data_IF_268258176159
#
_entry.id   IF_268258176159
#
_cell.length_a   1.000
_cell.length_b   1.000
_cell.length_c   1.000
_cell.angle_alpha   90.00
_cell.angle_beta   90.00
_cell.angle_gamma   90.00
#
_symmetry.space_group_name_H-M   'P 1'
#
loop_
_entity.id
_entity.type
_entity.pdbx_description
1 polymer ?
#
# COMPACT_ATOMS: atom_id res chain seq x y z
N UNK A 1 -31.70 -1.19 -24.08
CA UNK A 1 -30.04 -1.03 -23.76
C UNK A 1 -30.32 0.05 -22.30
N UNK A 2 -29.90 -0.77 -21.26
CA UNK A 2 -29.53 0.31 -20.13
C UNK A 2 -28.99 -0.86 -19.55
N UNK A 3 -27.68 -1.41 -19.17
CA UNK A 3 -26.89 -2.48 -18.99
C UNK A 3 -26.71 -2.32 -17.48
N UNK A 4 -26.21 -3.25 -16.59
CA UNK A 4 -26.27 -3.41 -14.96
C UNK A 4 -25.49 -3.13 -14.42
N UNK A 5 -25.43 -2.47 -13.68
CA UNK A 5 -24.08 -2.94 -12.71
C UNK A 5 -24.75 -3.41 -11.37
N UNK A 6 -24.09 -4.36 -11.08
CA UNK A 6 -24.57 -5.14 -10.25
C UNK A 6 -23.57 -4.94 -8.81
N UNK A 7 -24.65 -3.94 -7.86
CA UNK A 7 -24.04 -4.09 -6.82
C UNK A 7 -24.35 -5.30 -5.85
N UNK A 8 -23.28 -5.88 -5.32
CA UNK A 8 -23.56 -7.17 -4.20
C UNK A 8 -24.13 -6.30 -2.65
N UNK A 9 -25.54 -6.90 -2.94
CA UNK A 9 -26.12 -6.53 -1.21
C UNK A 9 -25.74 -8.04 -0.53
N UNK A 10 -25.11 -7.53 0.61
CA UNK A 10 -24.98 -8.77 1.31
C UNK A 10 -26.65 -8.80 3.04
N UNK A 11 -27.84 -9.43 2.28
CA UNK A 11 -28.44 -9.20 3.50
C UNK A 11 -28.08 -9.68 4.90
N UNK A 12 -28.00 -8.68 6.15
CA UNK A 12 -28.50 -9.25 7.12
C UNK A 12 -29.85 -9.09 7.71
N UNK A 13 -30.27 -10.44 8.85
CA UNK A 13 -31.37 -11.05 9.04
C UNK A 13 -31.17 -10.96 10.30
N UNK A 14 -31.89 -9.56 11.04
CA UNK A 14 -32.27 -9.03 12.79
C UNK A 14 -32.82 -10.47 13.07
N UNK A 15 -32.31 -10.69 14.30
CA UNK A 15 -32.62 -11.25 15.13
C UNK A 15 -32.63 -10.54 16.76
N UNK A 16 -33.98 -10.12 16.97
CA UNK A 16 -33.99 -9.30 18.40
C UNK A 16 -33.58 -10.23 19.85
N UNK A 17 -32.57 -10.20 20.43
CA UNK A 17 -32.58 -10.20 21.66
C UNK A 17 -32.28 -9.44 22.23
N UNK A 18 -33.13 -9.66 23.46
CA UNK A 18 -32.74 -8.66 24.41
C UNK A 18 -31.67 -8.54 25.33
N UNK A 19 -30.94 -7.73 25.39
CA UNK A 19 -29.78 -7.39 26.15
C UNK A 19 -30.15 -6.60 27.44
N UNK A 20 -29.87 -6.89 28.59
CA UNK A 20 -29.84 -6.55 29.52
C UNK A 20 -28.22 -5.52 30.28
N UNK A 21 -28.37 -4.46 30.14
CA UNK A 21 -27.10 -3.63 30.65
C UNK A 21 -26.42 -3.79 31.75
N UNK A 22 -25.39 -4.71 31.61
CA UNK A 22 -24.16 -4.57 32.29
C UNK A 22 -23.49 -3.11 32.83
N UNK A 23 -23.25 -2.51 33.73
CA UNK A 23 -22.54 -1.68 34.08
C UNK A 23 -20.70 -1.86 33.87
N UNK A 24 -20.15 -1.14 32.39
CA UNK A 24 -18.75 -1.04 32.39
C UNK A 24 -18.29 -0.59 33.16
N UNK A 25 -17.57 -1.12 34.60
CA UNK A 25 -16.58 -0.22 34.94
C UNK A 25 -15.40 0.07 34.62
N UNK A 26 -15.05 1.62 34.59
CA UNK A 26 -14.27 1.94 34.39
C UNK A 26 -12.55 1.38 34.09
N UNK A 27 -11.90 1.82 33.50
CA UNK A 27 -10.56 0.78 33.37
C UNK A 27 -9.53 1.51 34.62
N UNK A 28 -8.97 1.32 35.27
CA UNK A 28 -8.28 2.03 35.59
C UNK A 28 -6.99 3.03 35.01
N UNK A 29 -6.28 3.71 35.32
CA UNK A 29 -5.71 4.52 34.45
C UNK A 29 -4.16 4.34 35.26
N UNK A 30 -3.89 3.21 34.52
CA UNK A 30 -2.34 3.05 34.53
C UNK A 30 -1.49 4.09 34.37
N UNK A 31 -0.70 5.02 35.48
CA UNK A 31 0.05 5.92 35.19
C UNK A 31 1.47 5.50 34.74
N UNK A 32 1.70 6.19 33.64
CA UNK A 32 3.49 6.45 34.05
C UNK A 32 4.38 6.15 33.03
N UNK A 33 3.85 6.13 31.08
CA UNK A 33 5.03 6.30 30.22
C UNK A 33 3.97 6.76 29.08
N UNK A 34 4.48 8.35 28.76
CA UNK A 34 4.14 8.50 27.27
C UNK A 34 4.85 7.45 26.16
N UNK A 35 3.64 7.22 25.20
CA UNK A 35 5.12 6.06 24.28
C UNK A 35 5.39 7.31 23.54
N UNK A 36 6.10 7.76 23.06
CA UNK A 36 6.80 8.47 22.66
C UNK A 36 8.68 9.06 22.95
N UNK A 37 9.25 7.93 22.50
CA UNK A 37 10.57 7.64 22.78
C UNK A 37 11.26 6.75 22.41
N UNK A 38 11.18 6.15 20.94
CA UNK A 38 11.70 5.15 20.09
C UNK A 38 12.79 5.96 19.20
N UNK A 39 13.77 5.05 19.11
CA UNK A 39 14.47 5.43 17.42
C UNK A 39 13.07 5.74 16.42
N UNK A 40 13.74 6.35 15.38
CA UNK A 40 12.70 6.16 14.39
C UNK A 40 12.74 5.31 13.61
N UNK A 41 11.65 4.97 13.28
CA UNK A 41 10.93 3.85 12.29
C UNK A 41 11.87 3.89 11.25
N UNK A 42 12.42 2.69 10.38
CA UNK A 42 13.44 2.93 9.20
C UNK A 42 13.09 2.92 7.81
N UNK A 43 11.97 2.54 7.88
CA UNK A 43 11.02 3.23 7.03
C UNK A 43 10.14 4.30 6.86
N UNK A 44 10.05 5.20 6.60
CA UNK A 44 8.65 6.58 6.98
C UNK A 44 8.40 6.90 4.98
N UNK A 45 7.47 5.81 4.76
CA UNK A 45 7.26 5.76 3.07
C UNK A 45 6.06 6.41 2.61
N UNK A 46 5.81 6.55 1.46
CA UNK A 46 4.63 7.24 1.06
C UNK A 46 4.55 6.07 -1.00
N UNK A 47 3.63 5.56 -0.64
CA UNK A 47 2.91 5.50 -2.37
C UNK A 47 2.81 6.99 -3.02
N UNK A 48 3.73 7.36 -4.13
CA UNK A 48 3.78 8.46 -4.77
C UNK A 48 3.08 8.08 -6.25
N UNK A 49 2.46 6.90 -6.72
CA UNK A 49 2.77 6.57 -8.20
C UNK A 49 1.60 7.15 -9.20
N UNK A 50 0.37 7.80 -8.47
CA UNK A 50 -0.14 8.98 -9.42
C UNK A 50 0.49 10.02 -9.38
N UNK A 51 1.50 10.18 -9.08
CA UNK A 51 2.40 11.56 -9.52
C UNK A 51 2.67 12.16 -10.54
N UNK A 52 3.21 11.21 -11.30
CA UNK A 52 4.04 11.56 -12.50
C UNK A 52 2.80 12.09 -13.66
N UNK A 53 1.54 11.39 -13.66
CA UNK A 53 0.14 11.50 -14.01
C UNK A 53 -0.45 13.32 -13.75
N UNK A 54 -0.44 13.08 -11.88
CA UNK A 54 -1.46 14.11 -11.75
C UNK A 54 0.16 15.74 -12.03
N UNK A 55 1.20 15.58 -12.02
CA UNK A 55 2.47 17.00 -12.67
C UNK A 55 1.89 16.98 -14.20
N UNK A 56 2.21 15.66 -14.95
CA UNK A 56 1.70 16.08 -16.51
C UNK A 56 0.26 16.60 -16.46
N UNK A 57 -0.86 16.44 -15.82
CA UNK A 57 -2.02 17.18 -15.89
C UNK A 57 -2.36 18.79 -14.77
N UNK A 58 -1.40 19.31 -14.55
CA UNK A 58 -0.98 20.23 -13.84
C UNK A 58 -1.30 20.36 -12.48
N UNK A 59 -1.28 19.21 -12.12
CA UNK A 59 -1.31 18.80 -10.19
C UNK A 59 -0.09 19.86 -9.42
N UNK A 60 -0.59 20.86 -8.13
CA UNK A 60 0.06 21.34 -8.09
C UNK A 60 0.20 20.94 -5.97
N UNK A 61 1.42 21.33 -5.73
CA UNK A 61 1.84 20.59 -4.25
C UNK A 61 2.62 22.09 -3.48
N UNK A 62 2.58 22.14 -2.15
CA UNK A 62 3.09 23.45 -1.54
C UNK A 62 3.38 22.68 -0.20
N UNK A 63 4.45 23.14 0.48
CA UNK A 63 4.56 23.23 2.14
C UNK A 63 3.48 23.75 2.69
N UNK A 64 3.60 23.28 3.71
CA UNK A 64 2.35 24.11 4.97
C UNK A 64 2.19 25.42 5.35
N UNK A 65 3.22 26.12 4.27
CA UNK A 65 3.43 27.48 4.92
C UNK A 65 2.63 28.44 3.27
N UNK A 66 2.15 27.24 2.20
CA UNK A 66 1.68 27.48 1.33
C UNK A 66 2.42 27.90 -0.18
N UNK A 67 3.86 27.74 0.22
CA UNK A 67 4.66 28.10 -1.20
C UNK A 67 4.90 26.59 -1.87
N UNK A 68 5.10 27.07 -3.51
CA UNK A 68 4.50 25.47 -4.22
C UNK A 68 6.44 25.02 -4.09
N UNK A 69 6.03 23.78 -3.94
CA UNK A 69 7.18 22.50 -4.68
C UNK A 69 7.38 21.79 -5.02
N UNK A 70 8.63 21.15 -5.27
CA UNK A 70 8.53 19.76 -6.21
C UNK A 70 8.14 18.50 -4.50
N UNK A 71 6.62 17.95 -5.08
CA UNK A 71 6.14 16.92 -4.15
C UNK A 71 7.28 15.90 -3.49
N UNK A 72 7.71 15.33 -4.02
CA UNK A 72 8.96 14.50 -3.48
C UNK A 72 9.62 15.53 -2.16
N UNK A 73 10.07 16.59 -2.90
CA UNK A 73 10.61 17.74 -1.71
C UNK A 73 10.25 18.07 -0.66
N UNK A 74 9.42 18.20 -0.81
CA UNK A 74 8.39 18.02 0.31
C UNK A 74 7.56 16.92 1.47
N UNK A 75 7.52 16.08 0.67
CA UNK A 75 7.68 14.93 1.51
C UNK A 75 8.63 14.50 2.32
N UNK A 76 10.12 14.50 1.54
CA UNK A 76 11.55 14.76 2.24
C UNK A 76 11.41 15.16 3.30
N UNK A 77 11.49 16.82 2.93
CA UNK A 77 11.36 17.97 4.06
C UNK A 77 11.03 17.24 5.24
N UNK A 78 9.47 16.81 5.20
CA UNK A 78 8.64 16.88 6.37
C UNK A 78 8.76 15.29 7.20
N UNK A 79 10.29 14.69 6.27
CA UNK A 79 10.79 13.37 7.10
C UNK A 79 10.52 11.99 6.65
N UNK A 80 9.72 11.85 5.55
CA UNK A 80 9.79 10.88 4.45
C UNK A 80 11.21 10.16 3.81
N UNK A 81 11.61 9.26 4.07
CA UNK A 81 12.40 8.58 3.27
C UNK A 81 12.37 7.78 2.52
N UNK A 82 11.39 7.05 1.90
CA UNK A 82 10.71 6.29 1.15
C UNK A 82 9.96 6.35 0.43
N UNK A 83 10.13 5.85 -1.00
CA UNK A 83 8.95 6.03 -2.01
C UNK A 83 8.28 4.53 -2.33
N UNK A 84 7.53 4.06 -2.42
CA UNK A 84 6.74 3.03 -3.36
C UNK A 84 6.36 3.64 -4.64
N UNK A 85 6.48 2.74 -5.75
CA UNK A 85 5.64 2.97 -6.79
C UNK A 85 5.55 1.48 -7.99
N UNK A 86 4.64 1.35 -8.22
CA UNK A 86 3.51 0.44 -8.48
C UNK A 86 3.98 0.59 -9.83
N UNK A 87 3.85 -0.61 -10.34
CA UNK A 87 4.83 -1.26 -11.89
C UNK A 87 3.04 -1.87 -12.34
N UNK A 88 2.78 -1.41 -14.05
CA UNK A 88 2.10 -2.30 -14.47
C UNK A 88 2.86 -2.79 -15.95
N UNK A 89 1.93 -3.84 -16.36
CA UNK A 89 3.07 -4.25 -17.56
C UNK A 89 2.32 -3.45 -18.69
N UNK A 90 0.59 -3.08 -19.33
CA UNK A 90 0.54 -2.40 -20.67
C UNK A 90 -0.59 -1.64 -20.57
N UNK A 91 -0.06 -0.82 -19.41
CA UNK A 91 -1.60 0.26 -19.26
C UNK A 91 -2.25 0.89 -19.94
N UNK A 92 -3.06 1.23 -20.48
CA UNK A 92 -4.11 1.53 -21.02
C UNK A 92 -3.59 3.53 -21.19
N UNK A 93 -3.58 3.90 -20.41
CA UNK A 93 -3.07 5.78 -20.50
C UNK A 93 -1.71 5.89 -20.31
N UNK A 94 -0.21 4.84 -20.33
CA UNK A 94 0.94 4.62 -20.11
C UNK A 94 1.38 4.94 -19.00
N UNK A 95 1.00 5.18 -17.93
CA UNK A 95 0.94 5.44 -16.49
C UNK A 95 1.20 4.60 -15.58
N UNK A 96 2.51 4.50 -14.71
CA UNK A 96 2.86 3.42 -14.37
C UNK A 96 3.44 2.16 -14.82
N UNK A 97 3.95 2.49 -15.91
CA UNK A 97 4.94 1.86 -16.60
C UNK A 97 6.57 2.06 -16.09
N UNK A 98 7.12 1.00 -16.79
CA UNK A 98 9.00 1.37 -17.09
C UNK A 98 9.34 2.59 -16.97
N UNK A 99 8.95 3.30 -17.69
CA UNK A 99 9.27 4.59 -18.32
C UNK A 99 8.98 5.74 -17.30
N UNK A 100 7.80 5.53 -16.57
CA UNK A 100 7.36 6.45 -15.44
C UNK A 100 8.10 6.12 -14.17
N UNK A 101 8.21 4.81 -13.69
CA UNK A 101 8.58 4.15 -13.09
C UNK A 101 10.64 4.91 -12.52
N UNK A 102 11.40 4.78 -13.80
CA UNK A 102 12.39 5.33 -13.72
C UNK A 102 12.61 6.74 -13.48
N UNK A 103 11.78 7.30 -14.28
CA UNK A 103 11.34 9.09 -13.69
C UNK A 103 11.56 9.34 -12.67
N UNK A 104 10.20 8.81 -12.20
CA UNK A 104 9.97 8.82 -10.33
C UNK A 104 11.15 8.86 -9.57
N UNK A 105 11.94 7.40 -9.76
CA UNK A 105 12.77 6.24 -9.33
C UNK A 105 13.93 7.89 -8.93
N UNK A 106 14.53 8.41 -10.25
CA UNK A 106 15.65 9.14 -10.63
C UNK A 106 15.59 10.61 -9.62
N UNK A 107 14.68 11.23 -9.51
CA UNK A 107 14.02 12.16 -8.86
C UNK A 107 14.09 11.51 -7.17
N UNK A 108 13.18 10.68 -6.53
CA UNK A 108 13.41 10.24 -5.51
C UNK A 108 14.80 9.76 -4.59
N UNK A 109 15.72 9.06 -5.35
CA UNK A 109 17.17 8.45 -5.14
C UNK A 109 17.92 10.27 -5.21
N UNK A 110 17.70 10.95 -5.96
CA UNK A 110 18.81 12.21 -5.75
C UNK A 110 18.40 13.00 -4.63
N UNK A 111 17.35 12.89 -4.06
CA UNK A 111 16.84 13.36 -2.63
C UNK A 111 17.24 12.63 -1.54
N UNK A 112 17.58 11.10 -1.64
CA UNK A 112 18.72 10.14 -0.89
C UNK A 112 16.74 9.19 -0.26
N UNK A 113 16.30 9.33 -1.13
CA UNK A 113 15.08 8.31 -0.63
C UNK A 113 15.15 7.18 -0.87
N UNK A 114 14.91 6.17 -0.23
CA UNK A 114 14.35 4.59 -1.00
C UNK A 114 13.27 4.22 -1.66
N UNK A 115 13.68 3.25 -2.17
CA UNK A 115 12.92 2.80 -3.39
C UNK A 115 12.52 1.25 -3.01
N UNK A 116 10.83 1.40 -3.12
CA UNK A 116 10.36 0.16 -3.36
C UNK A 116 9.47 0.07 -4.18
N UNK A 117 9.65 -1.24 -5.15
CA UNK A 117 8.93 -1.28 -6.21
C UNK A 117 7.96 -2.15 -6.27
N UNK A 118 6.43 -2.06 -6.86
CA UNK A 118 5.50 -2.83 -6.71
C UNK A 118 4.90 -3.25 -8.01
N UNK A 119 5.32 -4.48 -8.35
CA UNK A 119 4.58 -5.21 -9.56
C UNK A 119 3.30 -6.03 -9.01
N UNK A 120 2.62 -5.19 -9.82
CA UNK A 120 0.99 -5.75 -9.48
C UNK A 120 0.72 -6.83 -10.49
N UNK A 121 2.04 -7.48 -11.84
CA UNK A 121 1.63 -8.02 -12.73
C UNK A 121 0.46 -8.04 -13.41
N UNK A 122 -0.03 -6.83 -13.69
CA UNK A 122 -1.40 -6.57 -14.62
C UNK A 122 -1.17 -5.30 -15.71
N UNK A 123 -1.98 -5.07 -16.25
CA UNK A 123 -1.85 -3.93 -16.99
C UNK A 123 -2.74 -2.91 -16.36
N UNK A 124 -3.52 -3.32 -14.98
CA UNK A 124 -4.14 -2.32 -14.32
C UNK A 124 -3.84 -3.10 -12.61
N UNK A 125 -5.29 -2.11 -11.98
CA UNK A 125 -5.13 -2.91 -10.21
C UNK A 125 -5.52 -4.02 -10.36
N UNK A 126 -4.31 -4.55 -8.86
CA UNK A 126 -4.00 -5.64 -9.14
C UNK A 126 -4.58 -5.97 -7.31
N UNK A 127 -5.55 -6.55 -6.69
CA UNK A 127 -5.89 -6.42 -5.85
C UNK A 127 -6.60 -7.96 -4.78
N UNK A 128 -6.94 -8.24 -3.88
CA UNK A 128 -7.82 -9.35 -3.58
C UNK A 128 -8.79 -10.27 -4.31
N UNK A 129 -9.83 -9.35 -4.67
CA UNK A 129 -10.98 -9.66 -5.31
C UNK A 129 -10.49 -9.62 -7.35
N UNK A 130 -9.28 -9.29 -7.72
CA UNK A 130 -8.61 -9.15 -9.03
C UNK A 130 -7.02 -9.31 -9.29
N UNK A 131 -6.92 -10.41 -9.93
CA UNK A 131 -5.21 -10.50 -10.16
C UNK A 131 -5.48 -11.22 -11.56
N UNK A 132 -6.50 -10.29 -12.86
CA UNK A 132 -6.17 -10.68 -14.17
C UNK A 132 -4.56 -10.77 -14.78
N UNK A 133 -4.37 -10.95 -15.51
CA UNK A 133 -2.91 -11.87 -16.62
C UNK A 133 -3.23 -10.19 -17.17
N UNK A 134 -1.79 -9.69 -17.65
CA UNK A 134 -1.64 -9.04 -18.74
C UNK A 134 -2.25 -9.41 -20.26
N UNK A 135 -2.91 -8.52 -20.53
CA UNK A 135 -3.67 -9.16 -22.40
C UNK A 135 -2.47 -9.90 -22.82
N UNK A 136 -1.28 -9.38 -22.79
CA UNK A 136 0.01 -10.25 -23.01
C UNK A 136 0.27 -11.01 -23.19
N UNK A 137 -0.38 -11.73 -21.88
CA UNK A 137 0.17 -13.38 -20.78
C UNK A 137 -0.90 -14.17 -21.13
N UNK A 138 -2.03 -13.52 -21.49
CA UNK A 138 -3.37 -14.49 -21.83
C UNK A 138 -3.05 -15.96 -21.99
N UNK A 139 -2.28 -15.84 -23.13
CA UNK A 139 -2.29 -17.09 -24.04
C UNK A 139 -1.11 -17.55 -23.61
N UNK A 140 -0.48 -17.55 -22.98
CA UNK A 140 1.12 -18.32 -22.76
C UNK A 140 0.66 -19.73 -21.60
N UNK A 141 1.96 -20.69 -21.94
CA UNK A 141 1.43 -21.54 -21.60
C UNK A 141 2.08 -21.15 -20.05
N UNK A 142 2.12 -22.17 -19.11
CA UNK A 142 2.78 -22.05 -17.49
C UNK A 142 3.96 -21.16 -17.45
N UNK A 143 4.81 -22.37 -18.62
CA UNK A 143 6.03 -22.15 -18.19
C UNK A 143 7.01 -20.86 -19.51
N UNK A 144 5.97 -20.33 -20.04
CA UNK A 144 5.92 -19.13 -20.84
C UNK A 144 5.56 -17.98 -19.90
N UNK A 145 4.86 -18.06 -19.17
CA UNK A 145 4.38 -17.17 -18.61
C UNK A 145 5.01 -16.84 -17.11
N UNK A 146 5.63 -18.02 -16.41
CA UNK A 146 6.65 -17.97 -15.55
C UNK A 146 7.95 -17.53 -15.71
N UNK A 147 8.61 -17.82 -17.04
CA UNK A 147 8.98 -16.70 -18.18
C UNK A 147 9.44 -15.28 -18.35
N UNK A 148 7.57 -14.75 -18.25
CA UNK A 148 7.55 -13.67 -18.99
C UNK A 148 7.15 -12.83 -17.38
N UNK A 149 6.75 -13.30 -16.21
CA UNK A 149 7.40 -12.85 -15.19
C UNK A 149 8.34 -12.75 -14.88
N UNK A 150 9.46 -13.08 -14.70
CA UNK A 150 10.86 -13.19 -14.26
C UNK A 150 11.09 -11.64 -15.29
N UNK A 151 11.65 -12.30 -16.51
CA UNK A 151 11.95 -10.89 -18.03
C UNK A 151 11.16 -9.87 -17.42
N UNK A 152 10.22 -9.63 -17.48
CA UNK A 152 9.17 -8.19 -16.92
C UNK A 152 9.81 -7.82 -15.56
N UNK A 153 10.19 -8.36 -14.53
CA UNK A 153 10.99 -7.82 -13.25
C UNK A 153 12.03 -7.61 -13.42
N UNK A 154 12.49 -8.69 -14.20
CA UNK A 154 14.43 -8.27 -14.45
C UNK A 154 14.70 -7.25 -15.16
N UNK A 155 13.94 -7.05 -16.43
CA UNK A 155 13.80 -6.04 -16.98
C UNK A 155 13.86 -4.60 -16.32
N UNK A 156 12.68 -4.77 -15.98
CA UNK A 156 12.18 -3.34 -14.93
C UNK A 156 13.62 -3.18 -13.69
N UNK A 157 13.76 -3.88 -13.34
CA UNK A 157 15.07 -3.95 -12.07
C UNK A 157 16.57 -3.34 -13.04
N UNK A 158 16.90 -4.35 -13.91
CA UNK A 158 17.92 -3.84 -14.55
C UNK A 158 17.97 -2.62 -15.09
N UNK A 159 17.28 -1.72 -15.77
CA UNK A 159 17.10 -0.63 -15.72
C UNK A 159 16.99 0.95 -15.35
N UNK A 160 16.29 0.48 -13.62
CA UNK A 160 16.60 0.77 -12.30
C UNK A 160 18.33 1.21 -11.77
N UNK A 161 18.56 -0.10 -12.20
CA UNK A 161 20.30 -0.57 -11.60
C UNK A 161 21.23 0.07 -12.56
N UNK A 162 20.67 0.35 -13.93
CA UNK A 162 21.53 0.76 -14.61
C UNK A 162 21.63 2.61 -14.97
N UNK A 163 20.52 2.66 -14.50
CA UNK A 163 20.43 4.23 -13.87
C UNK A 163 21.26 4.60 -12.51
N UNK A 164 21.17 3.58 -12.06
CA UNK A 164 21.81 4.19 -10.96
C UNK A 164 20.94 4.41 -9.41
N UNK A 165 19.59 3.78 -9.78
CA UNK A 165 18.13 3.71 -8.87
C UNK A 165 18.14 2.47 -8.20
N UNK A 166 19.10 1.77 -7.98
CA UNK A 166 18.63 0.35 -7.77
C UNK A 166 17.63 0.25 -6.19
N UNK A 167 17.00 -0.79 -6.61
CA UNK A 167 15.66 -0.73 -5.84
C UNK A 167 15.95 -1.39 -4.42
N UNK A 168 15.68 -0.53 -3.35
CA UNK A 168 16.09 -0.89 -2.63
C UNK A 168 14.96 -2.44 -1.78
N UNK A 169 14.05 -2.78 -2.13
CA UNK A 169 12.85 -3.31 -1.64
C UNK A 169 12.21 -3.98 -3.11
N UNK A 170 11.49 -5.13 -3.24
CA UNK A 170 10.76 -4.77 -4.33
C UNK A 170 9.27 -5.80 -3.62
N UNK A 171 8.60 -5.73 -3.91
CA UNK A 171 6.87 -6.48 -3.94
C UNK A 171 6.86 -7.14 -4.91
N UNK A 172 6.59 -8.73 -5.12
CA UNK A 172 6.51 -9.54 -5.95
C UNK A 172 5.12 -9.93 -5.98
N UNK A 173 4.28 -9.11 -6.36
CA UNK A 173 2.53 -8.87 -6.48
C UNK A 173 2.12 -8.16 -5.56
N UNK A 174 0.96 -7.37 -5.44
CA UNK A 174 -0.21 -6.66 -4.75
C UNK A 174 -1.13 -7.47 -4.27
N UNK A 175 -1.19 -7.56 -3.16
CA UNK A 175 -2.23 -7.93 -2.08
C UNK A 175 -2.90 -9.31 -2.83
N UNK A 176 -1.52 -10.29 -2.32
CA UNK A 176 -2.09 -11.78 -3.22
C UNK A 176 -2.72 -12.58 -2.17
N UNK A 177 -3.39 -11.95 -1.54
CA UNK A 177 -4.70 -12.94 -0.66
C UNK A 177 -5.50 -14.03 -1.42
N UNK A 178 -5.45 -13.55 -2.91
CA UNK A 178 -6.16 -14.80 -3.84
C UNK A 178 -5.33 -15.33 -4.50
N UNK A 179 -3.82 -14.85 -4.52
CA UNK A 179 -2.96 -15.47 -5.59
C UNK A 179 -2.39 -14.27 -6.47
N UNK A 180 -2.15 -14.71 -7.07
CA UNK A 180 -1.99 -13.41 -8.68
C UNK A 180 -1.70 -14.59 -9.91
N UNK A 181 -2.17 -13.40 -11.43
CA UNK A 181 -1.83 -13.93 -12.40
C UNK A 181 -2.80 -15.15 -12.87
N UNK A 182 -4.32 -14.88 -12.27
CA UNK A 182 -5.13 -16.02 -12.41
C UNK A 182 -5.52 -16.11 -14.10
N UNK A 183 -6.07 -17.63 -13.91
CA UNK A 183 -6.15 -18.92 -13.07
C UNK A 183 -4.85 -19.52 -12.36
N UNK A 184 -4.03 -19.57 -12.80
CA UNK A 184 -2.53 -20.19 -13.32
C UNK A 184 -2.02 -19.79 -11.53
N UNK A 185 -1.97 -18.76 -10.76
CA UNK A 185 -1.06 -18.55 -9.57
C UNK A 185 -2.43 -18.24 -8.69
N UNK A 186 -3.59 -18.36 -8.61
CA UNK A 186 -4.13 -18.42 -7.88
C UNK A 186 -4.06 -19.42 -6.59
N UNK A 187 -4.79 -18.31 -5.06
CA UNK A 187 -4.71 -19.32 -4.02
C UNK A 187 -5.16 -20.87 -3.55
N UNK A 188 -5.78 -21.35 -4.43
CA UNK A 188 -6.08 -22.87 -4.13
C UNK A 188 -5.32 -23.65 -5.42
N UNK A 189 -4.14 -22.96 -6.07
CA UNK A 189 -3.01 -24.02 -6.81
C UNK A 189 -1.83 -23.32 -6.34
N UNK A 190 -1.47 -23.73 -4.71
CA UNK A 190 -0.19 -23.27 -4.44
C UNK A 190 1.47 -23.78 -5.30
N UNK A 191 1.54 -24.79 -5.96
CA UNK A 191 2.37 -25.19 -6.82
C UNK A 191 3.03 -24.03 -7.64
N UNK A 192 1.54 -23.60 -8.44
CA UNK A 192 1.98 -22.85 -9.71
C UNK A 192 2.06 -21.73 -9.13
N UNK A 193 1.17 -21.17 -8.23
CA UNK A 193 1.58 -20.00 -7.32
C UNK A 193 3.02 -19.58 -6.57
N UNK A 194 3.40 -20.62 -6.24
CA UNK A 194 4.72 -21.03 -5.43
C UNK A 194 6.09 -20.69 -6.81
N UNK A 195 6.01 -21.34 -7.78
CA UNK A 195 6.54 -21.15 -9.13
C UNK A 195 6.98 -19.59 -9.73
N UNK A 196 5.70 -19.02 -10.05
CA UNK A 196 5.50 -17.38 -10.41
C UNK A 196 5.94 -17.13 -9.54
N UNK A 197 6.19 -16.61 -7.81
CA UNK A 197 6.44 -15.96 -7.09
C UNK A 197 7.87 -16.37 -6.70
N UNK A 198 8.45 -17.65 -6.62
CA UNK A 198 9.76 -17.84 -7.07
C UNK A 198 10.37 -17.27 -7.70
N UNK A 199 9.90 -17.09 -9.24
CA UNK A 199 10.14 -16.63 -10.31
C UNK A 199 11.02 -14.94 -10.27
N UNK A 200 9.77 -14.46 -9.81
CA UNK A 200 10.31 -13.19 -9.17
C UNK A 200 10.93 -13.09 -8.68
N UNK A 201 11.51 -13.51 -7.27
CA UNK A 201 12.25 -13.87 -6.41
C UNK A 201 13.60 -14.01 -7.01
N UNK A 202 13.52 -14.50 -7.94
CA UNK A 202 15.13 -14.85 -8.61
C UNK A 202 15.43 -13.77 -9.60
N UNK A 203 14.78 -13.43 -10.30
CA UNK A 203 14.94 -12.20 -11.14
C UNK A 203 15.16 -10.96 -10.46
N UNK A 204 14.70 -11.03 -8.95
CA UNK A 204 15.17 -9.53 -7.92
C UNK A 204 16.77 -10.08 -7.82
N UNK A 205 17.06 -10.85 -7.35
CA UNK A 205 18.02 -11.48 -6.77
C UNK A 205 19.18 -11.83 -7.94
N UNK A 206 19.00 -11.73 -8.83
CA UNK A 206 19.65 -11.55 -9.91
C UNK A 206 20.70 -10.22 -10.33
N UNK A 207 19.15 -9.56 -10.40
CA UNK A 207 19.69 -7.80 -10.40
C UNK A 207 20.58 -7.58 -8.97
N UNK A 208 20.45 -7.31 -8.11
CA UNK A 208 20.93 -7.62 -6.75
C UNK A 208 20.65 -8.07 -5.91
N UNK A 209 21.72 -9.00 -5.05
CA UNK A 209 21.53 -9.58 -3.73
C UNK A 209 20.84 -8.90 -2.38
N UNK A 210 21.21 -7.88 -2.13
CA UNK A 210 20.90 -6.69 -1.18
C UNK A 210 19.35 -6.42 -1.23
N UNK A 211 18.77 -6.04 -2.74
CA UNK A 211 17.68 -5.81 -2.93
C UNK A 211 16.29 -6.95 -1.65
N UNK A 212 15.63 -6.22 -1.04
CA UNK A 212 14.87 -7.13 -0.44
C UNK A 212 13.42 -7.52 -1.41
N UNK A 213 12.78 -8.64 -0.92
CA UNK A 213 11.96 -9.17 -1.53
C UNK A 213 10.59 -9.06 -0.39
N UNK A 214 9.22 -8.92 -0.88
CA UNK A 214 8.36 -8.67 -0.16
C UNK A 214 7.39 -9.33 -0.51
N UNK A 215 6.56 -10.17 0.51
CA UNK A 215 5.24 -10.97 -0.08
C UNK A 215 4.13 -9.63 0.71
N UNK A 216 2.95 -9.40 -0.23
CA UNK A 216 2.55 -8.49 0.66
C UNK A 216 0.92 -9.13 0.67
N UNK A 217 -0.11 -8.72 1.70
CA UNK A 217 -1.80 -9.06 1.64
C UNK A 217 -2.23 -7.98 1.91
N UNK A 218 -3.71 -7.89 1.67
CA UNK A 218 -4.21 -7.12 2.32
C UNK A 218 -4.89 -7.19 3.94
N UNK A 219 -6.13 -7.00 4.20
CA UNK A 219 -6.46 -7.38 5.57
C UNK A 219 -5.95 -7.75 7.23
N UNK A 220 -4.58 -6.70 7.31
CA UNK A 220 -3.31 -6.24 8.68
C UNK A 220 -4.16 -6.94 9.85
N UNK A 221 -5.73 -7.10 10.11
CA UNK A 221 -5.90 -7.13 11.35
C UNK A 221 -6.69 -8.44 11.17
N UNK A 222 -6.85 -9.43 10.50
CA UNK A 222 -6.87 -10.71 10.06
C UNK A 222 -5.77 -11.70 10.19
N UNK A 223 -5.31 -12.42 11.68
CA UNK A 223 -4.54 -13.42 11.80
C UNK A 223 -4.68 -14.40 11.05
N UNK A 224 -5.59 -14.74 11.12
CA UNK A 224 -5.88 -16.15 10.90
C UNK A 224 -5.83 -16.48 8.81
N UNK A 225 -6.20 -15.33 8.06
CA UNK A 225 -5.30 -15.08 6.66
C UNK A 225 -4.01 -15.08 6.64
N UNK A 226 -3.37 -14.30 7.14
CA UNK A 226 -1.85 -14.22 7.04
C UNK A 226 -1.41 -15.79 7.78
N UNK A 227 -1.58 -16.34 9.19
CA UNK A 227 -1.67 -17.57 9.09
C UNK A 227 -1.53 -18.90 7.92
N UNK A 228 -2.56 -18.76 7.59
CA UNK A 228 -2.91 -19.55 6.62
C UNK A 228 -1.92 -19.80 5.26
N UNK A 229 -2.05 -18.27 4.68
CA UNK A 229 -1.32 -17.70 4.00
C UNK A 229 0.05 -18.03 3.75
N UNK A 230 1.10 -17.61 4.79
CA UNK A 230 2.24 -17.95 4.83
C UNK A 230 2.60 -19.40 5.38
N UNK A 231 1.74 -20.05 6.25
CA UNK A 231 2.34 -21.40 6.60
C UNK A 231 1.83 -22.53 4.87
N UNK A 232 0.75 -22.16 4.13
CA UNK A 232 0.95 -22.46 2.73
C UNK A 232 2.19 -22.48 1.83
N UNK A 233 2.80 -21.33 2.07
CA UNK A 233 4.19 -20.14 1.20
C UNK A 233 5.39 -21.07 1.69
N UNK A 234 5.03 -21.23 2.87
CA UNK A 234 6.24 -21.98 3.70
C UNK A 234 6.38 -23.64 3.18
N UNK A 235 5.36 -24.31 3.46
CA UNK A 235 5.02 -25.90 2.81
C UNK A 235 5.10 -25.73 0.99
N UNK A 236 5.24 -24.91 0.31
CA UNK A 236 5.59 -24.67 -0.69
C UNK A 236 7.05 -24.10 -1.06
N UNK A 237 7.60 -23.60 -0.34
CA UNK A 237 9.24 -23.34 -0.66
C UNK A 237 8.85 -21.73 -1.71
N UNK A 238 7.72 -21.19 -0.84
CA UNK A 238 8.28 -19.65 -1.28
C UNK A 238 8.89 -18.99 -0.66
N UNK A 239 10.15 -17.97 -1.11
CA UNK A 239 11.29 -17.43 -0.71
C UNK A 239 10.59 -15.88 -0.66
N UNK A 240 11.22 -15.46 0.23
CA UNK A 240 10.90 -13.94 0.65
C UNK A 240 11.56 -13.32 1.72
N UNK A 241 12.16 -12.19 2.12
CA UNK A 241 12.27 -11.32 2.81
C UNK A 241 11.30 -10.83 4.34
N UNK A 242 10.34 -10.02 3.52
CA UNK A 242 10.02 -9.21 4.36
C UNK A 242 8.20 -9.53 3.95
N UNK A 243 7.50 -9.43 5.12
CA UNK A 243 6.00 -9.63 5.06
C UNK A 243 5.56 -8.18 5.10
N UNK A 244 4.84 -7.82 3.78
CA UNK A 244 4.08 -6.14 4.23
C UNK A 244 2.41 -6.76 4.16
N UNK A 245 1.73 -5.67 4.73
CA UNK A 245 0.28 -5.75 4.83
C UNK A 245 -0.42 -4.64 4.47
N UNK A 246 -1.24 -4.58 4.00
CA UNK A 246 -1.87 -3.36 4.18
C UNK A 246 -3.21 -3.21 4.98
N UNK A 247 -3.52 -1.82 5.44
CA UNK A 247 -3.98 -1.91 6.82
C UNK A 247 -4.75 -0.36 6.59
N UNK A 248 -6.40 -0.64 6.36
CA UNK A 248 -7.09 0.85 6.36
C UNK A 248 -7.93 0.04 7.72
N UNK A 249 -8.06 1.14 8.67
CA UNK A 249 -8.87 0.65 9.52
C UNK A 249 -10.56 0.93 9.75
N UNK A 250 -10.91 1.00 8.50
CA UNK A 250 -12.50 1.21 8.16
C UNK A 250 -12.82 -0.30 7.52
N UNK A 251 -11.96 -1.20 7.26
CA UNK A 251 -12.09 -2.19 6.55
C UNK A 251 -11.32 -3.31 7.31
N UNK A 252 -9.85 -3.16 7.47
CA UNK A 252 -9.18 -4.39 7.73
C UNK A 252 -9.00 -4.54 9.87
N UNK A 253 -9.84 -4.19 10.50
CA UNK A 253 -10.17 -4.78 11.73
C UNK A 253 -9.54 -3.40 12.58
N UNK A 254 -9.73 -3.98 13.64
CA UNK A 254 -9.46 -3.04 14.86
C UNK A 254 -7.46 -2.65 15.19
N UNK A 255 -7.25 -1.87 15.48
CA UNK A 255 -5.80 -1.76 15.75
C UNK A 255 -5.33 -2.57 17.01
N UNK A 256 -5.80 -3.21 17.97
CA UNK A 256 -5.84 -4.06 18.48
C UNK A 256 -5.46 -5.06 17.67
N UNK A 257 -6.45 -5.85 17.02
CA UNK A 257 -6.23 -7.09 15.87
C UNK A 257 -4.69 -6.75 15.22
N UNK A 258 -4.48 -5.26 14.37
CA UNK A 258 -3.69 -5.62 13.67
C UNK A 258 -2.17 -5.30 14.53
N UNK A 259 -2.33 -4.72 15.59
CA UNK A 259 -0.98 -5.12 16.23
C UNK A 259 -0.79 -6.74 16.99
N UNK A 260 -1.79 -6.81 16.99
CA UNK A 260 -1.31 -8.72 17.41
C UNK A 260 -1.08 -9.33 16.12
N UNK A 261 -1.66 -8.94 15.05
CA UNK A 261 -1.21 -9.83 13.86
C UNK A 261 0.19 -9.65 13.57
N UNK A 262 0.44 -8.14 13.28
CA UNK A 262 2.21 -8.13 13.21
C UNK A 262 2.84 -8.39 13.77
N UNK A 263 2.78 -8.35 15.06
CA UNK A 263 3.43 -9.06 16.41
C UNK A 263 3.07 -10.80 16.09
N UNK A 264 2.78 -11.15 15.58
CA UNK A 264 2.54 -12.52 15.63
C UNK A 264 3.37 -13.16 14.90
N UNK A 265 3.16 -12.75 13.47
CA UNK A 265 3.61 -12.83 12.10
C UNK A 265 5.01 -12.59 12.05
N UNK A 266 5.42 -11.24 12.26
CA UNK A 266 7.01 -10.98 12.71
C UNK A 266 7.47 -12.39 13.38
N UNK A 267 7.10 -12.67 14.50
CA UNK A 267 7.23 -13.57 15.55
C UNK A 267 7.56 -15.22 14.68
N UNK A 268 6.65 -15.27 14.29
CA UNK A 268 5.72 -17.01 14.00
C UNK A 268 7.22 -17.22 12.67
N UNK A 269 7.58 -16.24 11.80
CA UNK A 269 8.02 -16.58 10.39
C UNK A 269 9.71 -15.94 10.82
N UNK A 270 9.40 -15.54 12.00
CA UNK A 270 11.02 -14.90 11.85
C UNK A 270 11.43 -14.18 10.77
N UNK A 271 10.87 -12.96 10.49
CA UNK A 271 10.57 -12.39 9.31
C UNK A 271 10.49 -10.79 9.91
N UNK A 272 10.95 -9.40 9.39
CA UNK A 272 10.83 -8.30 9.29
C UNK A 272 9.24 -8.01 8.80
N UNK A 273 8.66 -6.98 9.24
CA UNK A 273 6.97 -6.55 8.47
C UNK A 273 7.51 -4.81 8.44
N UNK A 274 6.57 -4.48 7.20
CA UNK A 274 6.36 -3.45 6.67
C UNK A 274 4.88 -3.23 6.41
N UNK A 275 4.30 -2.01 6.98
CA UNK A 275 2.82 -1.97 6.51
C UNK A 275 3.28 -1.42 4.92
N UNK A 276 2.82 -1.81 4.25
CA UNK A 276 2.84 -1.57 2.69
C UNK A 276 1.68 -0.54 1.93
N UNK A 277 0.75 -0.36 2.52
CA UNK A 277 -0.38 0.53 2.43
C UNK A 277 -1.28 1.04 3.38
N UNK A 278 -1.30 2.05 3.67
CA UNK A 278 -2.45 2.76 4.72
C UNK A 278 -2.61 4.23 4.02
N UNK A 279 -4.33 4.51 4.69
CA UNK A 279 -4.67 5.70 4.09
C UNK A 279 -5.53 6.17 5.34
N UNK A 280 -6.16 7.21 5.45
CA UNK A 280 -7.29 8.01 6.18
C UNK A 280 -7.49 9.21 5.67
N UNK A 281 -9.07 9.86 5.65
CA UNK A 281 -9.39 10.45 5.64
C UNK A 281 -9.22 12.14 5.84
N UNK A 282 -8.90 13.26 5.32
CA UNK A 282 -8.50 14.42 6.01
C UNK A 282 -9.46 15.17 6.22
N UNK A 283 -10.76 14.98 5.30
CA UNK A 283 -12.47 15.41 4.85
C UNK A 283 -12.88 14.43 4.42
N UNK A 284 -14.28 15.24 4.68
CA UNK A 284 -15.55 14.44 3.83
C UNK A 284 -15.79 14.94 3.12
N UNK A 285 -15.03 15.85 2.30
CA UNK A 285 -15.64 16.48 1.29
C UNK A 285 -14.69 16.13 -0.36
N UNK A 286 -15.29 16.44 -0.95
CA UNK A 286 -14.78 16.04 -2.82
C UNK A 286 -14.31 17.18 -3.18
N UNK A 287 -13.97 17.49 -4.52
CA UNK A 287 -12.91 18.28 -4.73
C UNK A 287 -13.04 18.32 -6.22
N UNK A 288 -13.14 16.28 -6.96
CA UNK A 288 -12.81 16.57 -8.22
C UNK A 288 -13.97 16.14 -8.93
N UNK A 289 -15.07 16.10 -8.11
CA UNK A 289 -16.52 15.69 -8.66
C UNK A 289 -16.72 14.49 -8.78
N UNK A 290 -16.14 13.68 -7.63
CA UNK A 290 -16.22 12.10 -7.99
C UNK A 290 -16.04 11.54 -6.77
N UNK A 291 -17.67 10.52 -6.17
CA UNK A 291 -17.51 10.25 -5.06
C UNK A 291 -16.11 9.28 -4.62
N UNK A 292 -15.81 10.32 -3.02
CA UNK A 292 -14.92 9.09 -2.30
C UNK A 292 -15.20 8.13 -1.58
N UNK A 293 -14.02 7.13 -1.74
CA UNK A 293 -14.03 5.98 -1.36
C UNK A 293 -15.09 5.61 0.29
N UNK A 294 -14.47 6.81 1.24
CA UNK A 294 -14.55 6.92 2.26
C UNK A 294 -15.24 8.32 2.62
N UNK A 295 -16.18 8.24 3.13
CA UNK A 295 -17.28 9.52 3.11
C UNK A 295 -17.76 9.73 4.65
N UNK A 296 -17.22 8.63 5.40
CA UNK A 296 -17.81 8.69 7.07
C UNK A 296 -17.07 10.17 7.40
N UNK A 297 -17.54 11.12 8.07
CA UNK A 297 -17.20 12.01 9.02
C UNK A 297 -16.84 11.03 10.47
N UNK A 298 -16.34 9.83 10.73
CA UNK A 298 -15.59 9.18 11.62
C UNK A 298 -15.70 7.69 11.50
N UNK A 299 -15.12 7.71 9.70
CA UNK A 299 -14.00 6.47 9.77
C UNK A 299 -13.79 5.13 10.08
N UNK A 300 -13.15 5.42 11.80
CA UNK A 300 -12.60 4.65 12.56
C UNK A 300 -12.70 5.39 14.19
N UNK A 301 -13.70 4.98 15.42
CA UNK A 301 -13.60 5.53 16.47
C UNK A 301 -12.31 6.42 17.02
N UNK A 302 -12.92 7.19 17.31
CA UNK A 302 -11.63 8.18 17.72
C UNK A 302 -10.52 9.09 16.96
N UNK A 303 -11.29 8.58 15.67
CA UNK A 303 -10.27 9.17 14.72
C UNK A 303 -11.33 10.22 13.72
N UNK A 304 -11.96 11.42 13.82
CA UNK A 304 -12.68 12.20 13.03
C UNK A 304 -11.86 12.33 11.59
N UNK A 305 -12.91 12.69 10.20
CA UNK A 305 -12.37 12.65 9.08
C UNK A 305 -11.73 14.48 8.83
N UNK A 306 -10.82 14.72 9.58
CA UNK A 306 -9.95 15.84 9.75
C UNK A 306 -8.70 15.78 9.64
N UNK A 307 -7.82 16.81 9.10
CA UNK A 307 -6.22 16.91 9.37
C UNK A 307 -6.18 16.51 10.83
N UNK A 308 -6.53 16.76 11.87
CA UNK A 308 -6.49 16.10 13.23
C UNK A 308 -6.63 14.90 13.32
N UNK A 309 -7.57 13.98 12.84
CA UNK A 309 -7.78 12.91 12.91
C UNK A 309 -6.75 12.00 11.96
N UNK A 310 -6.48 12.14 10.67
CA UNK A 310 -5.88 11.83 9.92
C UNK A 310 -4.44 11.63 10.79
N UNK A 311 -3.83 12.62 11.12
CA UNK A 311 -2.72 12.70 12.14
C UNK A 311 -2.83 11.82 13.29
N UNK A 312 -3.61 12.10 13.97
CA UNK A 312 -3.76 11.29 14.98
C UNK A 312 -3.94 9.34 14.85
N UNK A 313 -4.28 8.92 13.36
CA UNK A 313 -4.21 7.83 13.18
C UNK A 313 -2.89 7.44 12.58
N UNK A 314 -2.29 8.46 12.00
CA UNK A 314 -0.84 7.70 11.05
C UNK A 314 0.13 7.95 12.58
N UNK A 315 -0.40 8.77 13.31
CA UNK A 315 0.59 8.56 14.43
C UNK A 315 0.52 7.21 15.42
N UNK A 316 -0.26 6.55 15.45
CA UNK A 316 -1.07 5.40 16.70
C UNK A 316 -0.60 4.10 15.56
N UNK A 317 -0.94 4.45 14.14
CA UNK A 317 -0.33 2.97 13.28
C UNK A 317 1.10 3.00 13.53
N UNK A 318 1.78 4.48 13.53
CA UNK A 318 3.63 4.09 13.48
C UNK A 318 3.85 4.07 14.91
N UNK A 319 3.24 4.30 16.06
CA UNK A 319 3.19 4.02 17.43
C UNK A 319 3.21 2.67 17.38
N UNK A 320 2.29 1.81 16.65
CA UNK A 320 1.98 0.60 16.66
C UNK A 320 3.00 -0.51 15.78
N UNK A 321 3.56 -0.22 14.85
CA UNK A 321 4.63 -1.13 14.13
C UNK A 321 5.80 -0.61 14.91
N UNK A 322 6.02 0.76 15.52
CA UNK A 322 7.41 0.61 16.29
C UNK A 322 7.33 -0.71 17.09
N UNK A 323 6.16 -0.52 17.75
CA UNK A 323 6.32 -1.36 18.94
C UNK A 323 6.66 -3.16 18.79
N UNK A 324 6.19 -3.35 17.41
CA UNK A 324 6.50 -4.66 17.05
C UNK A 324 8.27 -5.34 17.69
N UNK A 325 8.17 -6.24 18.26
CA UNK A 325 8.97 -7.06 19.12
C UNK A 325 10.30 -7.34 18.55
N UNK A 326 11.43 -7.28 18.86
CA UNK A 326 12.68 -7.51 18.14
C UNK A 326 12.99 -6.40 17.06
N UNK A 327 12.38 -5.26 17.27
CA UNK A 327 12.94 -4.18 15.82
C UNK A 327 12.24 -4.70 14.89
N UNK A 328 11.49 -5.49 14.72
CA UNK A 328 10.89 -6.28 13.41
C UNK A 328 10.24 -5.39 12.63
N UNK A 329 9.11 -4.50 13.10
CA UNK A 329 8.58 -3.62 12.62
C UNK A 329 9.27 -2.68 11.61
N UNK A 330 9.61 -2.66 10.66
CA UNK A 330 10.59 -1.61 9.76
C UNK A 330 9.79 0.01 9.39
N UNK A 331 8.68 0.17 9.45
CA UNK A 331 7.55 1.31 9.32
C UNK A 331 6.79 0.92 8.20
N UNK A 332 5.91 2.13 7.73
CA UNK A 332 5.01 1.90 7.14
C UNK A 332 4.77 2.84 5.55
N UNK A 333 4.15 2.88 4.55
CA UNK A 333 4.05 3.84 3.47
C UNK A 333 2.50 4.03 3.26
N UNK A 334 2.02 5.70 3.21
CA UNK A 334 1.08 6.18 3.20
C UNK A 334 0.43 5.70 1.65
N UNK A 335 -0.57 4.98 1.65
CA UNK A 335 -0.69 4.73 0.27
C UNK A 335 -1.50 6.23 -0.40
N UNK A 336 -0.61 6.56 -1.43
CA UNK A 336 -1.18 7.40 -2.68
C UNK A 336 -1.34 9.32 -2.42
N UNK A 337 -0.16 9.35 -1.37
CA UNK A 337 -0.12 10.03 -0.65
C UNK A 337 -0.08 11.73 -1.67
N UNK A 338 0.39 11.42 -2.96
CA UNK A 338 0.06 12.82 -3.65
C UNK A 338 -0.63 12.56 -4.44
N UNK A 339 -1.88 11.87 -4.54
CA UNK A 339 -3.12 11.78 -5.50
C UNK A 339 -4.12 12.82 -5.13
N UNK A 340 -4.10 14.06 -5.23
CA UNK A 340 -5.25 14.63 -5.31
C UNK A 340 -5.93 14.74 -5.89
N UNK A 341 -6.96 16.33 -6.49
CA UNK A 341 -8.31 16.42 -7.04
C UNK A 341 -7.49 16.91 -8.20
N UNK A 342 -7.40 16.30 -9.35
CA UNK A 342 -6.84 16.59 -10.71
C UNK A 342 -7.41 16.06 -12.00
N UNK A 343 -8.09 16.93 -12.82
CA UNK A 343 -9.25 16.59 -13.87
C UNK A 343 -7.94 15.54 -14.77
N UNK A 344 -8.21 14.12 -14.98
CA UNK A 344 -8.24 13.23 -15.88
C UNK A 344 -6.78 12.57 -15.03
N UNK A 345 -6.94 12.63 -13.79
CA UNK A 345 -5.79 11.92 -13.01
C UNK A 345 -6.57 10.81 -11.84
N UNK A 346 -7.61 9.69 -12.47
CA UNK A 346 -8.24 9.19 -12.21
C UNK A 346 -8.17 8.01 -12.07
N UNK A 347 -9.04 6.90 -11.43
CA UNK A 347 -8.39 5.16 -11.04
C UNK A 347 -8.19 4.80 -12.44
N UNK A 348 -9.13 4.95 -13.37
CA UNK A 348 -8.92 3.56 -14.31
C UNK A 348 -8.19 4.09 -15.36
N UNK A 349 -7.66 3.78 -15.71
CA UNK A 349 -6.24 3.65 -16.75
C UNK A 349 -7.00 3.51 -18.24
N UNK A 350 -8.20 3.11 -18.24
CA UNK A 350 -8.67 2.99 -19.75
C UNK A 350 -10.37 4.00 -19.61
N UNK A 351 -10.41 4.75 -18.96
CA UNK A 351 -11.31 5.52 -18.76
C UNK A 351 -10.66 7.04 -18.29
N UNK A 352 -10.59 7.94 -19.17
CA UNK A 352 -10.10 9.39 -18.77
C UNK A 352 -11.10 10.38 -18.11
N UNK A 353 -12.44 9.62 -18.48
CA UNK A 353 -13.29 10.61 -17.44
C UNK A 353 -12.86 10.13 -15.51
N UNK A 354 -12.70 8.25 -15.55
CA UNK A 354 -12.21 8.21 -14.30
C UNK A 354 -11.96 9.19 -13.51
N UNK A 355 -12.95 9.89 -12.26
CA UNK A 355 -12.22 10.74 -11.04
C UNK A 355 -11.16 9.70 -9.98
N UNK A 356 -10.56 10.27 -9.10
CA UNK A 356 -9.75 9.81 -7.81
C UNK A 356 -11.03 9.66 -6.71
N UNK A 357 -11.30 8.48 -6.57
CA UNK A 357 -11.85 8.47 -5.55
C UNK A 357 -11.63 8.42 -3.80
N UNK A 358 -10.06 8.77 -4.32
CA UNK A 358 -8.94 8.54 -2.75
C UNK A 358 -8.68 9.69 -2.26
N UNK A 359 -9.06 10.64 -3.22
CA UNK A 359 -8.35 12.32 -2.81
C UNK A 359 -8.02 13.04 -1.80
N UNK A 360 -9.47 12.57 -0.67
CA UNK A 360 -9.94 13.19 0.31
C UNK A 360 -8.89 12.52 1.75
N UNK A 361 -8.13 11.60 1.13
CA UNK A 361 -6.91 10.84 1.66
C UNK A 361 -5.63 10.57 1.75
N UNK A 362 -5.35 11.87 0.72
CA UNK A 362 -3.78 12.17 0.44
C UNK A 362 -3.37 13.17 1.58
N UNK A 363 -2.10 13.48 1.53
CA UNK A 363 -1.23 13.72 2.33
C UNK A 363 -1.34 15.19 1.89
N UNK A 364 -1.79 15.88 1.15
CA UNK A 364 -2.10 17.14 0.64
C UNK A 364 -3.35 17.68 0.54
N UNK A 365 -4.11 18.60 1.29
CA UNK A 365 -5.26 19.26 1.05
C UNK A 365 -5.68 19.76 0.02
N UNK A 366 -7.27 20.27 -0.47
CA UNK A 366 -7.79 20.98 -2.07
C UNK A 366 -7.11 22.20 -1.66
N UNK A 367 -5.97 22.49 -0.89
CA UNK A 367 -5.55 23.72 -1.38
C UNK A 367 -4.02 23.51 -1.99
N UNK A 368 -3.78 22.06 -1.74
CA UNK A 368 -2.78 22.03 -2.34
C UNK A 368 -1.14 21.69 -1.24
N UNK A 369 -1.81 22.33 0.07
CA UNK A 369 -1.10 22.51 1.32
C UNK A 369 -0.89 20.64 2.32
N UNK A 370 0.44 20.47 1.81
CA UNK A 370 1.23 19.46 3.00
C UNK A 370 -0.14 20.00 4.14
N UNK A 371 -0.58 18.48 4.89
CA UNK A 371 -1.31 18.17 5.71
C UNK A 371 -0.78 17.86 7.23
N UNK A 372 -0.81 17.84 8.40
CA UNK A 372 -0.40 17.16 9.78
C UNK A 372 0.10 16.30 9.56
N UNK A 373 -0.51 14.99 9.28
CA UNK A 373 -0.28 13.82 9.22
C UNK A 373 1.41 13.37 8.69
N UNK A 374 1.75 14.16 7.88
CA UNK A 374 2.76 13.86 6.86
C UNK A 374 3.98 13.53 8.06
N UNK A 375 4.22 14.77 9.25
CA UNK A 375 4.99 15.01 9.92
C UNK A 375 5.12 14.22 10.92
N UNK A 376 4.27 13.64 11.30
CA UNK A 376 3.48 11.59 12.34
C UNK A 376 4.80 10.91 12.38
N UNK A 377 5.34 10.77 10.26
CA UNK A 377 5.98 9.83 10.28
C UNK A 377 7.83 10.08 10.43
N UNK A 378 7.49 11.01 10.80
CA UNK A 378 8.89 11.73 11.22
C UNK A 378 9.17 11.86 12.87
N UNK A 379 7.98 11.48 13.53
CA UNK A 379 8.12 11.70 15.34
C UNK A 379 9.08 10.48 15.56
N UNK A 380 9.71 10.56 16.69
CA UNK A 380 10.49 10.03 17.38
C UNK A 380 9.75 9.22 18.91
#
# INVERSE_FOLDING_TARGET
>A
MVRHLAALLCAATALLVSLTTPSIAAVPDAGGRRPGGGPPLVIRGADVSSLAKSEALGGAYRYANGRRGDALAILRHDGLNYIRLKVFVNPADGYNSRSQVLAVAKRAKALGMGLLVDFHYSDSWADPGKQNKPAAWESLSFDELRQALYDHTYDVLSALKAQGTTADMVQVGNELNGGLLWPDGRWDNWPQLAALLNAGYDAVKAVSGDTKVVLHLANGGDNGLYRWWFDNAAANGIRYDVIGLSYYPYWHGTLAAFQANLNDVAARYGKPVVVAETAYPFTTGDDDGWENTVTSAEPYPGYPATPAGQAAFARDLMNIVRAVPGGRGLGAFWWEATWTGVKGNGWDPADPASGNAWENQALFGFDDRALPALREFARR
#
